data_IF_545907872170
#
_entry.id   IF_545907872170
#
_cell.length_a   1.000
_cell.length_b   1.000
_cell.length_c   1.000
_cell.angle_alpha   90.00
_cell.angle_beta   90.00
_cell.angle_gamma   90.00
#
_symmetry.space_group_name_H-M   'P 1'
#
loop_
_entity.id
_entity.type
_entity.pdbx_description
1 polymer ?
#
# COMPACT_ATOMS: atom_id res chain seq x y z
N UNK A 1 -7.07 11.15 -12.93
CA UNK A 1 -6.39 11.18 -12.43
C UNK A 1 -5.68 10.19 -12.02
N UNK A 2 -4.02 10.12 -11.72
CA UNK A 2 -3.22 9.25 -11.36
C UNK A 2 -2.76 9.06 -10.08
N UNK A 3 -3.21 7.74 -9.81
CA UNK A 3 -2.70 6.93 -8.30
C UNK A 3 -1.34 6.41 -7.91
N UNK A 4 -0.40 7.22 -8.64
CA UNK A 4 0.84 6.48 -8.71
C UNK A 4 1.96 6.45 -7.23
N UNK A 5 1.85 5.23 -6.52
CA UNK A 5 1.90 4.96 -5.18
C UNK A 5 3.51 4.11 -5.83
N UNK A 6 4.22 4.87 -6.29
CA UNK A 6 5.85 4.16 -6.80
C UNK A 6 7.01 4.81 -6.34
N UNK A 7 6.35 6.59 -6.46
CA UNK A 7 7.62 7.03 -5.66
C UNK A 7 7.67 7.86 -4.44
N UNK A 8 8.11 7.54 -3.61
CA UNK A 8 8.73 7.97 -2.49
C UNK A 8 9.91 8.49 -3.01
N UNK A 9 9.43 9.89 -2.95
CA UNK A 9 9.97 10.97 -3.39
C UNK A 9 11.57 10.56 -2.55
N UNK A 10 12.73 9.90 -3.11
CA UNK A 10 14.02 9.98 -2.42
C UNK A 10 14.98 10.95 -2.70
N UNK A 11 14.28 12.31 -2.47
CA UNK A 11 14.81 13.47 -2.08
C UNK A 11 15.29 13.35 -1.10
N UNK A 12 16.40 13.17 -0.72
CA UNK A 12 17.30 13.02 0.78
C UNK A 12 17.87 13.90 1.15
N UNK A 13 17.17 15.41 0.71
CA UNK A 13 17.59 16.55 1.11
C UNK A 13 16.43 16.22 3.05
N UNK A 14 16.50 15.36 3.45
CA UNK A 14 16.09 15.00 5.23
C UNK A 14 16.63 16.17 6.08
N UNK A 15 15.23 17.62 5.77
CA UNK A 15 14.98 18.59 6.45
C UNK A 15 15.27 18.04 8.08
N UNK A 16 16.74 18.07 8.88
CA UNK A 16 16.64 17.94 10.14
C UNK A 16 15.82 17.50 10.69
N UNK A 17 14.76 16.71 11.29
CA UNK A 17 13.82 17.01 11.74
C UNK A 17 14.02 17.64 13.30
N UNK A 18 13.29 19.19 13.77
CA UNK A 18 13.45 19.45 14.97
C UNK A 18 13.28 18.53 15.69
N UNK A 19 13.99 18.46 17.15
CA UNK A 19 14.24 17.71 18.26
C UNK A 19 12.65 17.16 18.76
N UNK A 20 12.41 18.49 19.01
CA UNK A 20 10.69 18.42 19.50
C UNK A 20 9.67 17.55 18.14
N UNK A 21 9.67 17.93 16.97
CA UNK A 21 9.14 17.20 16.09
C UNK A 21 9.18 15.44 16.30
N UNK A 22 9.86 15.72 16.50
CA UNK A 22 11.09 13.88 16.60
C UNK A 22 10.57 13.43 17.86
N UNK A 23 10.19 13.44 18.93
CA UNK A 23 9.51 13.47 20.10
C UNK A 23 8.27 13.63 20.23
N UNK A 24 7.58 14.34 19.46
CA UNK A 24 5.98 14.11 19.19
C UNK A 24 5.52 13.23 18.34
N UNK A 25 6.47 12.72 17.13
CA UNK A 25 6.14 11.59 16.40
C UNK A 25 6.54 10.76 16.90
N UNK A 26 7.85 10.24 18.08
CA UNK A 26 7.42 9.02 18.74
C UNK A 26 6.35 8.68 19.32
N UNK A 27 5.76 9.67 20.20
CA UNK A 27 4.54 9.78 20.98
C UNK A 27 3.25 9.53 20.15
N UNK A 28 3.05 9.82 18.61
CA UNK A 28 1.75 9.76 17.87
C UNK A 28 2.16 8.02 17.15
N UNK A 29 3.44 7.86 17.04
CA UNK A 29 3.77 6.14 16.43
C UNK A 29 3.39 5.19 17.45
N UNK A 30 4.14 5.40 18.92
CA UNK A 30 3.46 4.48 19.70
C UNK A 30 2.28 4.69 20.57
N UNK A 31 1.05 5.61 20.30
CA UNK A 31 -0.11 5.66 20.12
C UNK A 31 -0.69 4.73 18.87
N UNK A 32 -0.30 4.96 17.74
CA UNK A 32 -0.76 4.41 16.49
C UNK A 32 -0.49 2.62 16.79
N UNK A 33 0.85 2.38 17.28
CA UNK A 33 1.21 0.93 17.55
C UNK A 33 0.15 0.26 18.71
N UNK A 34 -0.26 1.02 19.29
CA UNK A 34 -0.56 0.18 20.50
C UNK A 34 -2.50 0.53 20.39
N UNK A 35 -3.03 0.71 19.05
CA UNK A 35 -4.39 0.93 18.81
C UNK A 35 -4.71 -0.38 19.07
N UNK A 36 -6.38 -0.51 18.90
CA UNK A 36 -6.85 -1.75 19.44
C UNK A 36 -6.78 -2.75 18.24
N UNK A 37 -6.76 -1.78 16.75
CA UNK A 37 -6.72 -1.79 15.55
C UNK A 37 -5.15 -2.49 14.96
N UNK A 38 -4.15 -1.96 15.38
CA UNK A 38 -2.89 -2.10 15.53
C UNK A 38 -2.66 -3.52 16.21
N UNK A 39 -3.00 -3.87 17.10
CA UNK A 39 -2.86 -5.20 18.65
C UNK A 39 -3.92 -5.64 17.74
N UNK A 40 -5.11 -6.21 16.91
CA UNK A 40 -5.68 -6.85 16.12
C UNK A 40 -4.87 -7.12 14.88
N UNK A 41 -4.32 -6.49 14.52
CA UNK A 41 -3.90 -6.74 13.10
C UNK A 41 -2.25 -7.29 13.32
N UNK A 42 -1.79 -7.31 14.66
CA UNK A 42 -0.22 -7.79 15.27
C UNK A 42 -0.80 -9.15 15.47
N UNK A 43 -1.95 -10.14 15.93
CA UNK A 43 -2.67 -11.45 16.29
C UNK A 43 -2.70 -11.64 15.24
N UNK A 44 -3.08 -11.01 13.85
CA UNK A 44 -3.51 -12.15 12.18
C UNK A 44 -1.84 -12.80 12.13
N UNK A 45 -2.12 -14.02 11.86
CA UNK A 45 -0.70 -14.55 11.15
C UNK A 45 -0.77 -14.12 9.46
N UNK A 46 0.76 -13.77 9.71
CA UNK A 46 0.96 -12.88 8.57
C UNK A 46 0.16 -14.09 6.97
N UNK A 47 -0.20 -13.10 6.31
CA UNK A 47 -0.51 -13.30 5.09
C UNK A 47 0.56 -14.57 4.23
N UNK A 48 0.01 -15.82 4.60
CA UNK A 48 0.65 -16.91 3.78
C UNK A 48 0.41 -17.01 2.43
N UNK A 49 -0.47 -16.28 1.58
CA UNK A 49 -1.25 -16.96 0.47
C UNK A 49 -1.59 -15.09 -0.68
N UNK A 50 -0.27 -14.37 -1.13
CA UNK A 50 -1.04 -13.46 -1.92
C UNK A 50 -1.56 -14.00 -3.07
N UNK A 51 -1.65 -15.45 -3.36
CA UNK A 51 -2.71 -15.57 -4.58
C UNK A 51 -4.38 -15.61 -4.43
N UNK A 52 -4.65 -14.93 -2.89
CA UNK A 52 -5.93 -14.97 -2.53
C UNK A 52 -6.31 -12.87 -3.06
N UNK A 53 -5.08 -12.40 -2.97
CA UNK A 53 -4.86 -11.11 -3.67
C UNK A 53 -4.67 -10.93 -4.74
N UNK A 54 -4.64 -11.89 -6.02
CA UNK A 54 -4.27 -12.10 -7.08
C UNK A 54 -5.90 -12.47 -7.48
N UNK A 55 -6.19 -11.34 -8.54
CA UNK A 55 -7.57 -11.65 -8.93
C UNK A 55 -6.96 -12.77 -10.49
N UNK A 56 -8.02 -13.52 -10.68
CA UNK A 56 -8.08 -14.44 -11.82
C UNK A 56 -7.21 -14.20 -13.11
N UNK A 57 -7.76 -12.65 -13.24
CA UNK A 57 -7.63 -12.30 -14.23
C UNK A 57 -6.81 -10.72 -14.53
N UNK A 58 -5.69 -10.74 -13.16
CA UNK A 58 -5.27 -9.87 -12.77
C UNK A 58 -6.44 -8.24 -12.53
N UNK A 59 -5.67 -7.17 -12.08
CA UNK A 59 -6.16 -5.88 -11.85
C UNK A 59 -7.57 -5.32 -12.79
N UNK A 60 -7.66 -5.81 -14.20
CA UNK A 60 -8.14 -5.68 -15.22
C UNK A 60 -9.40 -6.34 -15.45
N UNK A 61 -10.26 -5.63 -16.29
CA UNK A 61 -11.48 -6.77 -15.99
C UNK A 61 -11.15 -7.51 -17.44
N UNK A 62 -11.72 -8.72 -17.38
CA UNK A 62 -11.02 -9.79 -18.21
C UNK A 62 -12.06 -9.81 -19.70
N UNK A 63 -13.14 -9.36 -19.39
CA UNK A 63 -14.31 -9.09 -20.38
C UNK A 63 -13.85 -7.98 -21.18
N UNK A 64 -13.55 -6.90 -20.76
CA UNK A 64 -12.79 -5.96 -21.52
C UNK A 64 -11.46 -6.35 -22.53
N UNK A 65 -10.52 -7.13 -21.49
CA UNK A 65 -9.60 -7.55 -22.05
C UNK A 65 -9.48 -8.15 -23.25
N UNK A 66 -10.67 -8.98 -23.50
CA UNK A 66 -11.10 -10.45 -24.20
C UNK A 66 -11.65 -9.29 -25.60
N UNK A 67 -12.54 -8.30 -25.29
CA UNK A 67 -12.95 -7.63 -26.11
C UNK A 67 -11.93 -6.65 -27.00
N UNK A 68 -11.05 -6.23 -26.71
CA UNK A 68 -9.63 -5.16 -26.81
C UNK A 68 -8.96 -6.35 -27.76
N UNK A 69 -8.25 -7.40 -27.24
CA UNK A 69 -8.05 -8.94 -28.07
C UNK A 69 -8.86 -8.99 -29.18
N UNK A 70 -10.17 -9.12 -29.31
CA UNK A 70 -10.31 -9.55 -30.28
C UNK A 70 -10.72 -8.62 -31.31
N UNK A 71 -10.57 -7.76 -30.70
CA UNK A 71 -11.01 -6.01 -32.03
C UNK A 71 -9.65 -6.18 -32.59
N UNK A 72 -8.76 -6.25 -32.17
CA UNK A 72 -6.78 -6.05 -32.93
C UNK A 72 -6.90 -7.44 -33.60
N UNK A 73 -7.47 -8.68 -33.48
CA UNK A 73 -7.73 -9.36 -34.34
C UNK A 73 -8.20 -9.44 -35.60
N UNK A 74 -8.92 -8.21 -36.07
CA UNK A 74 -9.72 -8.39 -36.86
C UNK A 74 -8.93 -6.85 -38.01
#
# INVERSE_FOLDING_TARGET
MDLGFFRLEKDAAMSAMPLDLAVLMVGVAGRQATSPTAMAEGRTPPARDITLMAPPHGAFNLATATSIARWNDQ
#
